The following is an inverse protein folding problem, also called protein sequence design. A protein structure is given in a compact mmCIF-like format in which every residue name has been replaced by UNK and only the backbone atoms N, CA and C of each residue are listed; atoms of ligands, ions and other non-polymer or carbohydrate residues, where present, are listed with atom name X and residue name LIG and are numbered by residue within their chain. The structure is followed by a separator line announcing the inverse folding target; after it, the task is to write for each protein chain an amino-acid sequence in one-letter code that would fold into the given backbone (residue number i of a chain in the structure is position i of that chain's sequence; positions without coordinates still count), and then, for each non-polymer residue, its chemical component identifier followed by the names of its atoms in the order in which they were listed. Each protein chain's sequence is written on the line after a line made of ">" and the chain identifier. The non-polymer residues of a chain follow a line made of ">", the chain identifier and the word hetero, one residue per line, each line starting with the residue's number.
data_IF_838952374059
#
_entry.id   IF_838952374059
#
_cell.length_a   1.000
_cell.length_b   1.000
_cell.length_c   1.000
_cell.angle_alpha   90.00
_cell.angle_beta   90.00
_cell.angle_gamma   90.00
#
_symmetry.space_group_name_H-M   'P 1'
#
loop_
_entity.id
_entity.type
_entity.pdbx_description
1 polymer ?
#
# COMPACT_ATOMS: atom_id res chain seq x y z
N UNK A 1 1.65 6.55 -36.51
CA UNK A 1 1.87 6.89 -34.91
C UNK A 1 1.45 5.80 -33.69
N UNK A 2 2.77 5.31 -33.46
CA UNK A 2 1.79 3.88 -32.78
C UNK A 2 3.50 3.78 -31.74
N UNK A 3 3.04 4.84 -30.38
CA UNK A 3 4.07 4.45 -29.51
C UNK A 3 3.72 4.54 -28.43
N UNK A 4 2.78 3.08 -28.07
CA UNK A 4 3.04 2.35 -26.81
C UNK A 4 4.03 1.52 -26.31
N UNK A 5 5.11 2.53 -25.48
CA UNK A 5 6.27 2.33 -25.26
C UNK A 5 5.88 0.52 -24.39
N UNK A 6 6.99 -0.64 -25.10
CA UNK A 6 6.87 -1.69 -24.03
C UNK A 6 7.31 -1.40 -22.84
N UNK A 7 6.06 -2.58 -22.10
CA UNK A 7 6.34 -2.52 -20.52
C UNK A 7 7.81 -2.64 -19.99
N UNK A 8 8.37 -1.83 -19.73
CA UNK A 8 9.65 -2.31 -18.84
C UNK A 8 9.56 -3.82 -18.66
N UNK A 9 11.13 -4.58 -19.10
CA UNK A 9 11.20 -5.73 -18.67
C UNK A 9 11.40 -5.91 -17.23
N UNK A 10 10.58 -5.85 -16.46
CA UNK A 10 10.07 -6.29 -14.57
C UNK A 10 8.96 -5.67 -14.55
N UNK A 11 9.35 -6.04 -12.87
CA UNK A 11 7.73 -5.52 -11.77
C UNK A 11 8.55 -4.54 -11.03
N UNK A 12 7.91 -3.24 -11.02
CA UNK A 12 8.50 -2.08 -9.91
C UNK A 12 9.19 -2.56 -8.61
N UNK A 13 10.29 -1.74 -8.95
CA UNK A 13 11.23 -2.02 -7.41
C UNK A 13 11.00 -1.21 -5.90
N UNK A 14 10.97 -1.28 -5.34
CA UNK A 14 11.25 -0.20 -3.86
C UNK A 14 12.90 0.63 -4.56
N UNK A 15 12.34 1.63 -4.64
CA UNK A 15 10.79 2.29 -3.53
C UNK A 15 9.83 2.90 -4.49
N UNK A 16 9.62 2.10 -6.17
CA UNK A 16 8.59 2.16 -6.88
C UNK A 16 7.52 1.51 -5.99
N UNK A 17 6.55 2.00 -6.19
CA UNK A 17 5.43 1.29 -5.92
C UNK A 17 4.30 0.13 -7.13
N UNK A 18 4.63 -1.08 -6.62
CA UNK A 18 3.70 -1.89 -7.64
C UNK A 18 2.30 -2.00 -6.99
N UNK A 19 1.16 -1.97 -8.49
CA UNK A 19 -0.11 -1.99 -8.12
C UNK A 19 -0.03 -3.40 -8.04
N UNK A 20 -1.69 -3.72 -6.84
CA UNK A 20 -1.78 -4.44 -6.56
C UNK A 20 -2.12 -5.69 -7.84
N UNK A 21 -2.62 -5.75 -8.63
CA UNK A 21 -2.65 -6.68 -9.95
C UNK A 21 -1.58 -6.72 -10.33
N UNK A 22 -0.16 -6.38 -10.05
CA UNK A 22 1.05 -6.94 -10.55
C UNK A 22 1.39 -7.41 -9.02
N UNK A 23 1.61 -7.97 -8.02
CA UNK A 23 1.61 -8.82 -7.26
C UNK A 23 2.12 -10.04 -7.19
N UNK A 24 1.36 -10.52 -8.38
CA UNK A 24 1.76 -12.39 -8.44
C UNK A 24 2.27 -12.20 -9.40
N UNK A 25 3.22 -11.18 -10.04
CA UNK A 25 4.56 -10.89 -10.71
C UNK A 25 6.26 -11.48 -10.13
N UNK A 26 6.53 -10.99 -8.62
CA UNK A 26 7.56 -10.86 -7.69
C UNK A 26 7.53 -12.20 -7.27
N UNK A 27 8.75 -12.91 -7.23
CA UNK A 27 8.43 -14.23 -6.56
C UNK A 27 8.72 -13.95 -5.13
N UNK A 28 8.38 -15.06 -4.49
CA UNK A 28 8.11 -15.53 -2.89
C UNK A 28 9.36 -14.36 -2.12
N UNK A 29 9.59 -14.04 -1.35
CA UNK A 29 10.38 -13.21 -0.35
C UNK A 29 11.24 -12.01 -1.03
N UNK A 30 10.50 -11.80 -1.83
CA UNK A 30 11.17 -10.83 -3.21
C UNK A 30 10.50 -8.91 -2.25
N UNK A 31 11.10 -8.36 -2.09
CA UNK A 31 11.07 -6.75 -1.49
C UNK A 31 10.54 -5.96 -2.46
N UNK A 32 9.37 -5.81 -1.91
CA UNK A 32 8.35 -4.62 -2.91
C UNK A 32 7.76 -3.54 -1.86
N UNK A 33 7.17 -2.51 -2.36
CA UNK A 33 6.57 -1.36 -2.30
C UNK A 33 5.57 -1.44 -2.74
N UNK A 34 4.84 -1.32 -1.77
CA UNK A 34 2.66 -0.82 -2.11
C UNK A 34 2.69 0.29 -1.33
N UNK A 35 1.17 1.04 -2.19
CA UNK A 35 0.48 2.00 -1.43
C UNK A 35 -0.94 2.14 -1.67
N UNK A 36 -1.48 2.44 -0.94
CA UNK A 36 -3.03 2.30 -1.06
C UNK A 36 -3.39 3.33 0.35
N UNK A 37 -5.02 3.35 0.22
CA UNK A 37 -5.90 3.73 1.03
C UNK A 37 -5.77 2.75 2.77
N UNK A 38 -5.54 3.01 3.95
CA UNK A 38 -6.34 2.04 4.69
C UNK A 38 -7.75 1.70 4.88
N UNK A 39 -8.26 0.36 4.52
CA UNK A 39 -9.52 0.21 5.00
C UNK A 39 -9.52 0.01 5.96
N UNK A 40 -9.19 -1.56 6.76
CA UNK A 40 -9.28 -2.03 7.84
C UNK A 40 -7.61 -2.13 8.59
N UNK A 41 -7.78 -2.27 10.17
CA UNK A 41 -6.45 -3.00 11.26
C UNK A 41 -7.10 -3.73 11.76
N UNK A 42 -6.68 -4.80 12.16
CA UNK A 42 -6.88 -6.20 12.61
C UNK A 42 -6.14 -6.30 13.60
N UNK A 43 -6.00 -6.72 15.53
CA UNK A 43 -5.29 -6.68 16.43
C UNK A 43 -5.83 -7.86 16.93
N UNK A 44 -5.43 -9.57 16.42
CA UNK A 44 -6.07 -10.59 17.31
C UNK A 44 -5.71 -10.61 18.15
N UNK A 45 -6.48 -10.62 19.20
CA UNK A 45 -5.68 -10.80 20.77
C UNK A 45 -4.90 -12.11 20.96
N UNK A 46 -4.91 -13.30 20.32
CA UNK A 46 -4.37 -14.47 20.49
C UNK A 46 -2.67 -14.41 19.04
N UNK A 47 -2.26 -13.15 18.79
CA UNK A 47 -1.20 -13.19 17.29
C UNK A 47 -0.14 -12.80 18.08
N UNK A 48 0.02 -12.72 19.32
CA UNK A 48 1.27 -12.47 19.57
C UNK A 48 1.82 -10.85 19.54
N UNK A 49 0.55 -9.69 19.38
CA UNK A 49 0.91 -8.69 18.69
C UNK A 49 0.70 -8.19 17.44
N UNK A 50 0.88 -8.99 16.94
CA UNK A 50 0.95 -8.53 14.95
C UNK A 50 -0.49 -7.80 15.11
N UNK A 51 -0.21 -6.65 14.24
CA UNK A 51 -1.40 -6.54 13.62
C UNK A 51 -1.49 -6.17 11.74
N UNK A 52 -2.41 -6.27 11.32
CA UNK A 52 -3.12 -6.57 10.47
C UNK A 52 -3.76 -5.57 9.29
N UNK A 53 -3.18 -5.01 8.87
CA UNK A 53 -3.55 -3.67 7.55
C UNK A 53 -3.81 -4.00 6.62
N UNK A 54 -5.36 -3.70 5.85
CA UNK A 54 -5.47 -3.99 4.35
C UNK A 54 -5.43 -2.62 3.49
N UNK A 55 -4.94 -2.43 3.26
CA UNK A 55 -4.85 -1.57 1.79
C UNK A 55 -5.18 -1.43 0.58
N UNK A 56 -6.30 -0.35 0.42
CA UNK A 56 -6.71 -0.49 -1.25
C UNK A 56 -5.98 0.21 -1.91
N UNK A 57 -5.31 -0.29 -3.64
CA UNK A 57 -5.69 0.59 -4.60
C UNK A 57 -6.83 0.02 -5.44
N UNK A 58 -6.81 0.90 -6.55
CA UNK A 58 -7.93 1.28 -7.85
C UNK A 58 -7.85 -0.34 -9.20
N UNK A 59 -6.66 -1.19 -8.07
CA UNK A 59 -6.59 -2.51 -8.29
C UNK A 59 -6.69 -3.40 -7.73
N UNK A 60 -6.82 -3.44 -6.66
CA UNK A 60 -7.33 -4.66 -5.67
C UNK A 60 -6.84 -4.03 -4.27
N UNK A 61 -6.86 -5.09 -3.19
CA UNK A 61 -6.47 -5.03 -1.72
C UNK A 61 -5.41 -5.56 -1.57
N UNK A 62 -4.65 -5.38 -0.81
CA UNK A 62 -3.26 -5.78 0.07
C UNK A 62 -2.88 -5.77 0.69
N UNK A 63 -3.22 -7.15 1.41
CA UNK A 63 -3.09 -7.59 3.11
C UNK A 63 -1.47 -7.39 3.75
N UNK A 64 -1.30 -6.41 4.61
CA UNK A 64 -0.05 -6.11 4.99
C UNK A 64 -0.39 -6.94 6.43
N UNK A 65 0.84 -7.32 6.78
CA UNK A 65 1.52 -7.98 8.16
C UNK A 65 2.61 -6.60 9.16
N UNK A 66 2.29 -6.71 9.86
CA UNK A 66 3.20 -5.78 11.08
C UNK A 66 2.84 -6.29 12.04
N UNK A 67 4.42 -6.62 12.38
CA UNK A 67 4.87 -7.44 13.78
C UNK A 67 4.97 -5.90 14.63
N UNK A 68 5.01 -7.00 15.78
CA UNK A 68 5.17 -6.13 17.14
C UNK A 68 6.31 -4.69 17.50
N UNK A 69 7.17 -5.21 17.08
CA UNK A 69 8.53 -4.46 16.85
C UNK A 69 8.64 -3.63 15.89
N UNK A 70 8.57 -3.88 14.63
CA UNK A 70 7.73 -2.56 13.58
C UNK A 70 6.93 -1.72 13.90
N UNK A 71 5.71 -2.22 14.19
CA UNK A 71 4.24 -1.42 15.02
C UNK A 71 4.79 -0.40 15.98
N UNK A 72 5.65 -0.64 16.70
CA UNK A 72 6.13 0.17 18.22
C UNK A 72 7.38 1.31 17.76
N UNK A 73 8.21 0.84 16.19
CA UNK A 73 8.60 1.82 15.60
C UNK A 73 7.66 3.08 14.79
N UNK A 74 6.75 2.58 14.14
CA UNK A 74 6.00 3.22 13.68
C UNK A 74 4.76 3.11 13.99
N UNK A 75 4.70 3.09 15.16
CA UNK A 75 2.94 3.67 15.69
C UNK A 75 1.82 4.34 15.47
N UNK A 76 2.67 5.55 15.23
CA UNK A 76 1.62 6.76 14.61
C UNK A 76 1.12 6.46 13.19
N UNK A 77 2.11 5.88 12.44
CA UNK A 77 1.44 5.70 11.05
C UNK A 77 0.53 4.70 10.94
N UNK A 78 1.30 3.16 11.68
CA UNK A 78 0.10 1.97 11.96
C UNK A 78 -1.34 2.86 12.58
N UNK A 79 -1.78 3.55 13.48
CA UNK A 79 -2.22 3.70 14.13
C UNK A 79 -3.14 4.75 13.57
N UNK A 80 -2.93 5.71 13.04
CA UNK A 80 -3.79 6.98 12.24
C UNK A 80 -3.57 7.38 10.82
N UNK A 81 -2.87 6.54 9.92
CA UNK A 81 -2.43 6.94 8.17
C UNK A 81 -3.36 6.53 7.65
N UNK A 82 -4.28 7.66 6.85
CA UNK A 82 -5.09 7.31 6.18
C UNK A 82 -4.68 6.71 4.93
N UNK A 83 -3.30 6.70 4.25
CA UNK A 83 -2.77 6.36 3.57
C UNK A 83 -1.65 5.68 3.47
N UNK A 84 -0.91 4.74 3.72
CA UNK A 84 0.17 4.41 3.64
C UNK A 84 0.67 3.71 2.36
N UNK A 85 2.55 4.47 2.57
CA UNK A 85 3.18 3.03 1.71
C UNK A 85 4.11 2.17 2.66
N UNK A 86 3.81 1.19 2.06
CA UNK A 86 4.97 -0.32 2.75
C UNK A 86 5.62 -0.55 1.82
N UNK A 87 7.06 -0.84 2.59
CA UNK A 87 8.26 -1.43 2.02
C UNK A 87 7.92 -2.62 2.67
N UNK A 88 8.36 -3.75 2.04
CA UNK A 88 8.31 -5.42 2.92
C UNK A 88 8.41 -6.34 1.85
N UNK A 89 8.05 -7.39 2.19
CA UNK A 89 8.50 -8.91 1.53
C UNK A 89 7.18 -9.92 1.38
N UNK A 90 7.08 -9.61 0.29
CA UNK A 90 6.02 -10.84 -0.26
C UNK A 90 5.83 -12.22 0.36
N UNK A 91 4.93 -12.54 0.61
CA UNK A 91 4.55 -13.77 1.48
C UNK A 91 3.26 -14.20 0.81
N UNK A 92 3.23 -15.81 0.47
CA UNK A 92 2.37 -16.33 -0.30
C UNK A 92 2.35 -17.29 0.61
N UNK A 93 1.00 -17.40 1.64
CA UNK A 93 0.62 -18.89 2.39
C UNK A 93 -0.99 -18.97 2.30
N UNK A 94 -1.16 -20.30 2.28
CA UNK A 94 -2.98 -21.13 1.67
C UNK A 94 -3.79 -20.05 0.78
N UNK A 95 -2.97 -19.70 -0.15
CA UNK A 95 -3.71 -18.98 -1.43
C UNK A 95 -3.88 -17.26 -0.99
N UNK A 96 -3.16 -17.03 -0.20
CA UNK A 96 -3.30 -15.24 0.10
C UNK A 96 -2.41 -14.52 0.30
N UNK A 97 -2.19 -13.35 -0.49
CA UNK A 97 -0.27 -13.09 -0.97
C UNK A 97 -0.58 -11.58 0.59
N UNK A 98 0.26 -11.93 1.15
CA UNK A 98 0.66 -10.94 2.34
C UNK A 98 2.01 -9.95 1.84
N UNK A 99 2.12 -8.86 2.34
CA UNK A 99 3.48 -8.48 2.63
C UNK A 99 3.63 -7.88 4.03
N UNK A 100 4.48 -8.39 4.38
CA UNK A 100 5.27 -8.40 5.59
C UNK A 100 6.20 -7.30 5.67
N UNK A 101 5.55 -5.98 6.50
CA UNK A 101 6.22 -4.79 6.14
C UNK A 101 7.77 -4.72 6.51
N UNK A 102 8.54 -4.00 6.69
CA UNK A 102 9.95 -3.83 6.90
C UNK A 102 9.82 -1.98 7.04
N UNK A 103 9.36 -1.04 6.22
CA UNK A 103 9.43 0.34 6.69
C UNK A 103 7.92 0.27 6.12
N UNK A 104 7.17 1.79 6.51
CA UNK A 104 5.96 1.80 6.83
C UNK A 104 5.86 3.59 6.87
N UNK A 105 5.19 4.49 6.20
CA UNK A 105 5.30 5.81 5.72
C UNK A 105 3.99 5.92 5.53
N UNK A 106 2.94 7.41 6.23
CA UNK A 106 2.35 7.52 6.23
C UNK A 106 2.56 8.48 5.45
N UNK A 107 1.28 8.30 3.76
CA UNK A 107 1.76 9.64 2.84
C UNK A 107 0.22 10.37 2.54
N UNK A 108 -0.71 10.09 3.97
CA UNK A 108 -1.81 10.86 4.18
C UNK A 108 -1.55 12.51 3.97
N UNK A 109 -0.58 12.64 3.43
CA UNK A 109 -0.30 13.91 3.20
C UNK A 109 -1.06 14.14 1.43
N UNK A 110 -0.58 13.43 0.95
CA UNK A 110 -0.95 13.59 -0.81
C UNK A 110 -2.71 13.63 -0.58
N UNK A 111 -3.28 13.23 0.00
CA UNK A 111 -5.08 12.90 0.31
C UNK A 111 -5.28 14.36 0.46
N UNK A 112 -4.43 15.15 1.44
CA UNK A 112 -5.12 16.46 2.19
C UNK A 112 -4.71 17.52 0.49
N UNK A 113 -3.47 17.26 -0.02
CA UNK A 113 -3.22 17.82 -1.49
C UNK A 113 -4.63 17.92 -2.66
N UNK A 114 -5.08 16.58 -2.46
CA UNK A 114 -6.19 16.37 -3.65
C UNK A 114 -7.59 17.17 -3.06
N UNK A 115 -7.41 18.04 -1.87
CA UNK A 115 -8.36 18.62 -1.04
C UNK A 115 -8.33 20.02 -1.49
N UNK A 116 -7.11 20.77 -1.37
CA UNK A 116 -5.87 22.06 -1.86
C UNK A 116 -6.57 22.18 -3.29
N UNK A 117 -6.64 21.45 -4.12
CA UNK A 117 -6.79 21.33 -5.61
C UNK A 117 -8.37 21.20 -6.13
N UNK A 118 -9.16 22.11 -5.43
CA UNK A 118 -10.29 22.19 -6.03
C UNK A 118 -11.45 23.11 -5.33
N UNK A 119 -12.15 23.81 -6.48
CA UNK A 119 -13.16 23.83 -6.64
C UNK A 119 -13.19 23.90 -8.20
N UNK A 120 -13.76 22.80 -8.37
CA UNK A 120 -14.41 22.45 -10.04
C UNK A 120 -15.47 23.39 -9.97
N UNK A 121 -15.12 24.77 -10.70
CA UNK A 121 -15.90 25.50 -10.95
C UNK A 121 -16.67 25.27 -12.44
N UNK A 122 -17.38 23.83 -12.63
CA UNK A 122 -18.36 23.65 -13.42
C UNK A 122 -19.12 25.25 -13.37
N UNK A 123 -18.92 25.56 -14.56
CA UNK A 123 -19.31 26.98 -14.78
C UNK A 123 -21.02 26.81 -15.15
N UNK A 124 -22.29 26.78 -14.21
CA UNK A 124 -23.22 27.37 -14.23
C UNK A 124 -23.43 28.92 -14.08
N UNK A 125 -23.77 28.84 -15.73
CA UNK A 125 -23.76 30.23 -15.61
C UNK A 125 -23.38 30.76 -17.48
N UNK A 126 -24.59 31.36 -18.13
CA UNK A 126 -26.26 31.32 -17.90
C UNK A 126 -26.71 30.68 -18.71
#
# INVERSE_FOLDING_TARGET
>A
MSDFASPPAGWPRPPACIPHARLDEPPHGARVTVAGLVLVRQRPGTANGVIFITLEDETGICNVIVWRKLYERYRRAVIAGRCLRVTGRLQRESGVLHVVAEVIEDIGWMLDDLLRHEPLRSGDGP
#
